data_IF_735996426560
#
_entry.id   IF_735996426560
#
_cell.length_a   1.000
_cell.length_b   1.000
_cell.length_c   1.000
_cell.angle_alpha   90.00
_cell.angle_beta   90.00
_cell.angle_gamma   90.00
#
_symmetry.space_group_name_H-M   'P 1'
#
loop_
_entity.id
_entity.type
_entity.pdbx_description
1 polymer ?
#
# COMPACT_ATOMS: atom_id res chain seq x y z
N UNK A 1 -16.66 -17.21 20.63
CA UNK A 1 -15.07 -17.49 20.10
C UNK A 1 -14.90 -15.93 19.95
N UNK A 2 -13.82 -14.65 20.89
CA UNK A 2 -13.27 -14.16 20.74
C UNK A 2 -12.50 -13.73 19.18
N UNK A 3 -13.15 -12.96 18.47
CA UNK A 3 -11.82 -13.17 16.76
C UNK A 3 -10.46 -13.44 17.35
N UNK A 4 -9.85 -13.69 17.00
CA UNK A 4 -8.39 -13.26 16.72
C UNK A 4 -7.91 -11.93 16.34
N UNK A 5 -8.57 -11.26 15.15
CA UNK A 5 -8.95 -10.16 14.58
C UNK A 5 -8.53 -9.07 16.00
N UNK A 6 -9.87 -9.09 16.75
CA UNK A 6 -9.88 -8.18 17.87
C UNK A 6 -9.16 -8.31 19.20
N UNK A 7 -8.97 -9.79 19.27
CA UNK A 7 -7.47 -9.60 20.54
C UNK A 7 -5.90 -8.76 19.86
N UNK A 8 -5.97 -9.18 18.59
CA UNK A 8 -4.79 -8.15 18.07
C UNK A 8 -4.75 -6.94 18.45
N UNK A 9 -5.87 -6.36 17.51
CA UNK A 9 -6.12 -4.88 17.54
C UNK A 9 -6.28 -4.33 18.88
N UNK A 10 -6.49 -4.80 20.23
CA UNK A 10 -6.34 -4.88 21.54
C UNK A 10 -5.03 -4.68 22.24
N UNK A 11 -4.36 -5.63 21.80
CA UNK A 11 -2.94 -6.03 21.94
C UNK A 11 -2.47 -4.72 21.59
N UNK A 12 -2.27 -4.52 20.22
CA UNK A 12 -1.62 -3.66 19.55
C UNK A 12 -2.13 -2.06 20.17
N UNK A 13 -3.13 -2.19 20.68
CA UNK A 13 -3.65 -0.43 21.27
C UNK A 13 -3.13 -0.42 22.68
N UNK A 14 -3.31 -1.44 23.20
CA UNK A 14 -2.49 -1.49 24.58
C UNK A 14 -1.50 -1.47 25.10
N UNK A 15 -0.48 -1.34 23.42
CA UNK A 15 0.93 -1.50 23.86
C UNK A 15 1.74 -2.93 23.59
N UNK A 16 0.94 -3.89 23.96
CA UNK A 16 1.42 -4.79 23.87
C UNK A 16 2.51 -5.50 22.81
N UNK A 17 1.89 -5.27 21.86
CA UNK A 17 2.87 -5.04 20.25
C UNK A 17 3.54 -3.88 19.94
N UNK A 18 4.73 -3.90 19.55
CA UNK A 18 5.46 -2.93 19.13
C UNK A 18 5.38 -2.43 17.34
N UNK A 19 4.83 -1.19 16.67
CA UNK A 19 4.14 -1.30 15.76
C UNK A 19 4.58 0.33 15.58
N UNK A 20 4.35 0.60 13.99
CA UNK A 20 4.16 2.05 14.21
C UNK A 20 2.90 2.71 14.51
N UNK A 21 2.73 4.44 14.11
CA UNK A 21 1.70 5.10 14.65
C UNK A 21 0.72 4.95 13.99
N UNK A 22 0.65 4.36 12.42
CA UNK A 22 -0.33 4.73 11.84
C UNK A 22 -0.80 3.06 11.79
N UNK A 23 0.15 1.92 11.56
CA UNK A 23 -0.72 0.31 11.76
C UNK A 23 -1.78 0.59 13.22
N UNK A 24 -1.22 1.18 14.40
CA UNK A 24 -2.09 1.57 15.56
C UNK A 24 -3.28 2.24 15.29
N UNK A 25 -3.08 2.92 14.66
CA UNK A 25 -4.53 4.23 14.09
C UNK A 25 -5.52 3.04 13.56
N UNK A 26 -5.13 1.89 12.43
CA UNK A 26 -5.73 1.24 11.82
C UNK A 26 -6.62 0.20 12.93
N UNK A 27 -5.79 -0.52 14.15
CA UNK A 27 -6.83 -1.15 15.12
C UNK A 27 -7.45 -0.09 15.96
N UNK A 28 -6.80 1.08 16.27
CA UNK A 28 -7.82 2.19 16.96
C UNK A 28 -9.19 2.15 16.23
N UNK A 29 -9.33 2.03 15.05
CA UNK A 29 -10.54 2.11 14.10
C UNK A 29 -11.40 1.21 14.11
N UNK A 30 -10.47 -0.53 14.18
CA UNK A 30 -11.28 -1.58 14.19
C UNK A 30 -12.23 -1.69 15.69
N UNK A 31 -11.46 -1.04 16.62
CA UNK A 31 -11.92 -1.48 17.52
C UNK A 31 -13.13 -0.23 18.26
N UNK A 32 -13.06 0.82 17.92
CA UNK A 32 -13.88 2.48 17.20
C UNK A 32 -14.84 1.96 16.97
N UNK A 33 -14.68 1.09 15.87
CA UNK A 33 -15.99 0.89 14.87
C UNK A 33 -16.82 -0.48 15.79
N UNK A 34 -16.26 -1.04 16.16
CA UNK A 34 -16.72 -2.52 17.18
C UNK A 34 -18.28 -2.14 17.83
N UNK A 35 -17.80 -0.68 18.80
CA UNK A 35 -18.50 0.18 19.74
C UNK A 35 -19.73 1.09 18.76
N UNK A 36 -19.40 1.35 17.73
CA UNK A 36 -20.61 2.14 16.88
C UNK A 36 -21.29 0.99 16.09
N UNK A 37 -21.10 -0.12 15.46
CA UNK A 37 -21.96 -1.16 14.74
C UNK A 37 -23.13 -1.14 15.14
N UNK A 38 -24.17 -1.62 14.24
CA UNK A 38 -25.50 -1.37 13.75
C UNK A 38 -26.04 -0.07 14.43
N UNK A 39 -25.68 0.65 14.64
CA UNK A 39 -26.47 2.31 14.65
C UNK A 39 -27.01 2.90 13.18
N UNK A 40 -27.70 3.53 13.67
CA UNK A 40 -27.91 4.35 12.01
C UNK A 40 -27.24 5.44 11.59
N UNK A 41 -26.19 5.90 12.46
CA UNK A 41 -24.92 6.52 12.02
C UNK A 41 -23.66 6.05 11.81
N UNK A 42 -23.71 4.08 11.65
CA UNK A 42 -22.79 3.15 11.32
C UNK A 42 -23.97 1.79 11.13
N UNK A 43 -24.21 1.89 9.93
CA UNK A 43 -24.94 0.51 9.56
C UNK A 43 -24.30 -0.39 9.09
N UNK A 44 -22.75 -0.71 9.86
CA UNK A 44 -22.20 -1.73 9.65
C UNK A 44 -21.96 -2.64 11.08
N UNK A 45 -21.55 -3.81 10.56
CA UNK A 45 -21.28 -4.61 11.90
C UNK A 45 -20.32 -5.72 11.50
N UNK A 46 -19.46 -6.13 12.76
CA UNK A 46 -18.44 -7.30 12.54
C UNK A 46 -19.66 -8.62 12.77
N UNK A 47 -19.18 -9.44 11.43
CA UNK A 47 -19.32 -10.75 11.33
C UNK A 47 -17.56 -11.35 11.85
N UNK A 48 -17.77 -12.10 13.20
CA UNK A 48 -16.61 -12.94 13.45
C UNK A 48 -16.45 -14.29 12.52
N UNK A 49 -17.63 -14.85 12.13
CA UNK A 49 -17.78 -16.66 11.51
C UNK A 49 -16.97 -15.90 9.58
N UNK A 50 -16.94 -14.89 8.99
CA UNK A 50 -16.71 -14.21 7.95
C UNK A 50 -15.38 -13.91 7.83
N UNK A 51 -15.04 -13.15 9.17
CA UNK A 51 -13.32 -13.22 8.99
C UNK A 51 -12.43 -14.57 9.37
N UNK A 52 -12.81 -15.45 10.02
CA UNK A 52 -12.64 -16.93 10.87
C UNK A 52 -12.52 -17.73 9.61
N UNK A 53 -14.21 -17.61 8.49
CA UNK A 53 -13.75 -18.18 7.25
C UNK A 53 -12.92 -18.25 6.53
N UNK A 54 -12.37 -17.30 5.87
CA UNK A 54 -11.35 -16.61 5.01
C UNK A 54 -9.79 -16.87 6.04
N UNK A 55 -9.46 -16.84 6.93
CA UNK A 55 -8.54 -17.00 7.95
C UNK A 55 -8.00 -18.47 7.83
N UNK A 56 -9.41 -19.30 8.26
CA UNK A 56 -9.00 -20.52 8.43
C UNK A 56 -8.80 -21.13 6.63
N UNK A 57 -9.43 -20.86 5.43
CA UNK A 57 -8.93 -20.92 4.46
C UNK A 57 -7.62 -20.86 3.87
N UNK A 58 -7.22 -19.46 4.14
CA UNK A 58 -5.89 -19.32 4.24
C UNK A 58 -4.81 -20.32 5.04
N UNK A 59 -4.89 -20.85 5.69
CA UNK A 59 -4.11 -21.70 7.03
C UNK A 59 -4.33 -22.98 6.37
N UNK A 60 -5.56 -23.20 5.57
CA UNK A 60 -5.23 -24.71 4.92
C UNK A 60 -4.56 -24.61 3.74
N UNK A 61 -4.00 -23.78 3.04
CA UNK A 61 -3.29 -23.34 1.95
C UNK A 61 -1.66 -24.20 2.25
N UNK A 62 -1.38 -24.51 1.16
CA UNK A 62 0.37 -25.00 1.07
C UNK A 62 1.28 -23.95 0.34
N UNK A 63 2.34 -23.35 1.37
CA UNK A 63 3.16 -22.94 0.32
C UNK A 63 4.73 -23.89 -0.31
N UNK A 64 3.98 -24.04 -1.40
CA UNK A 64 5.20 -24.75 -2.75
C UNK A 64 6.33 -24.44 -2.73
N UNK A 65 6.88 -23.23 -2.54
CA UNK A 65 7.82 -22.58 -2.48
C UNK A 65 9.29 -22.94 -1.15
N UNK A 66 10.41 -23.62 -1.92
CA UNK A 66 11.40 -23.92 -0.58
C UNK A 66 11.77 -25.42 -0.87
N UNK A 67 12.44 -25.82 0.01
CA UNK A 67 12.81 -27.18 0.10
C UNK A 67 11.83 -28.26 0.24
N UNK A 68 10.67 -27.72 0.93
CA UNK A 68 9.12 -28.91 1.13
C UNK A 68 8.38 -28.08 1.14
N UNK A 69 7.16 -28.48 0.42
CA UNK A 69 5.52 -27.82 1.01
C UNK A 69 5.59 -27.74 2.65
N UNK A 70 4.99 -26.18 2.49
CA UNK A 70 5.07 -26.33 4.16
C UNK A 70 2.97 -25.78 4.21
N UNK A 71 2.46 -25.71 5.42
CA UNK A 71 1.41 -25.18 5.34
C UNK A 71 1.18 -23.21 6.28
N UNK A 72 0.54 -22.39 5.06
CA UNK A 72 0.08 -21.25 5.69
C UNK A 72 0.37 -20.90 6.78
N UNK A 73 0.98 -20.24 7.69
CA UNK A 73 1.17 -19.77 9.07
C UNK A 73 1.13 -18.32 8.96
N UNK A 74 -0.13 -17.54 9.41
CA UNK A 74 -0.75 -16.19 9.47
C UNK A 74 0.12 -15.78 10.63
N UNK A 75 0.69 -14.49 10.28
CA UNK A 75 1.48 -13.73 11.21
C UNK A 75 0.35 -12.57 12.18
N UNK A 76 -0.03 -12.71 13.06
CA UNK A 76 -0.60 -11.83 13.65
C UNK A 76 -1.30 -10.56 12.94
N UNK A 77 -0.59 -9.77 12.37
CA UNK A 77 -0.91 -8.20 11.64
C UNK A 77 -1.38 -9.27 10.19
N UNK A 78 -1.18 -10.27 9.86
CA UNK A 78 -1.92 -10.54 8.53
C UNK A 78 -3.14 -11.12 8.68
N UNK A 79 -3.23 -11.79 9.93
CA UNK A 79 -4.67 -12.13 10.42
C UNK A 79 -5.68 -10.73 11.22
N UNK A 80 -4.87 -9.67 11.33
CA UNK A 80 -5.62 -8.59 11.58
C UNK A 80 -6.47 -7.90 10.00
N UNK A 81 -5.35 -7.85 9.09
CA UNK A 81 -5.40 -7.63 7.68
C UNK A 81 -6.86 -8.07 6.84
N UNK A 82 -6.54 -9.49 6.76
CA UNK A 82 -7.49 -10.09 5.84
C UNK A 82 -8.81 -10.30 6.69
N UNK A 83 -8.67 -10.33 8.33
CA UNK A 83 -9.72 -10.82 9.04
C UNK A 83 -10.48 -9.27 9.24
N UNK A 84 -10.16 -8.26 8.99
CA UNK A 84 -10.72 -6.91 8.98
C UNK A 84 -11.44 -6.79 7.42
N UNK A 85 -10.45 -7.22 6.40
CA UNK A 85 -11.08 -6.84 5.40
C UNK A 85 -12.70 -7.76 4.80
N UNK A 86 -12.69 -8.80 5.58
CA UNK A 86 -13.67 -9.92 4.97
C UNK A 86 -14.67 -9.90 6.05
N UNK A 87 -14.60 -9.36 7.76
CA UNK A 87 -15.33 -9.82 8.51
C UNK A 87 -16.50 -8.32 9.06
N UNK A 88 -15.90 -7.14 8.14
CA UNK A 88 -16.76 -6.20 8.31
C UNK A 88 -17.69 -6.14 7.33
N UNK A 89 -19.51 -6.15 7.44
CA UNK A 89 -20.52 -5.97 6.67
C UNK A 89 -21.14 -5.05 7.03
N UNK A 90 -21.68 -4.93 5.35
CA UNK A 90 -23.14 -3.74 5.69
C UNK A 90 -24.33 -4.56 6.22
N UNK A 91 -24.56 -3.84 6.93
CA UNK A 91 -26.48 -4.05 7.31
C UNK A 91 -27.60 -4.66 6.69
N UNK A 92 -27.75 -3.84 5.77
CA UNK A 92 -28.31 -4.00 4.40
C UNK A 92 -28.54 -5.12 4.29
N UNK A 93 -27.36 -5.66 3.79
CA UNK A 93 -27.34 -6.24 2.65
C UNK A 93 -26.48 -7.90 2.88
N UNK A 94 -25.62 -7.57 4.17
CA UNK A 94 -24.69 -8.75 4.43
C UNK A 94 -23.00 -8.55 3.37
N UNK A 95 -23.31 -7.79 2.82
CA UNK A 95 -21.59 -8.01 1.74
C UNK A 95 -20.98 -7.18 2.27
N UNK A 96 -19.60 -7.12 2.00
CA UNK A 96 -18.26 -6.65 2.71
C UNK A 96 -18.41 -4.46 2.48
N UNK A 97 -18.32 -4.44 4.03
CA UNK A 97 -18.33 -2.97 4.11
C UNK A 97 -17.10 -2.36 3.46
N UNK A 98 -15.55 -3.04 3.18
CA UNK A 98 -14.85 -2.50 2.56
C UNK A 98 -14.81 -2.90 1.15
N UNK A 99 -15.05 -1.59 0.25
CA UNK A 99 -14.47 -2.20 -1.68
C UNK A 99 -13.38 -1.74 -1.62
N UNK A 100 -12.64 -0.91 -0.60
CA UNK A 100 -11.19 -0.79 -1.49
C UNK A 100 -10.31 -1.43 -0.15
N UNK A 101 -8.79 -1.34 -0.41
CA UNK A 101 -8.09 -2.20 0.52
C UNK A 101 -6.83 -0.89 0.09
N UNK A 102 -5.85 -0.58 1.35
CA UNK A 102 -4.84 0.06 1.35
C UNK A 102 -3.78 -0.29 1.82
N UNK A 103 -3.02 -1.50 1.25
CA UNK A 103 -1.53 -1.68 2.52
C UNK A 103 -0.14 -1.27 1.59
N UNK A 104 0.26 -0.83 2.40
CA UNK A 104 1.66 0.07 2.56
C UNK A 104 2.47 -0.50 3.50
N UNK A 105 3.43 -1.28 2.98
CA UNK A 105 4.59 -2.28 4.19
C UNK A 105 5.54 -2.26 2.77
N UNK A 106 6.69 -2.42 3.75
CA UNK A 106 8.16 -2.39 2.91
C UNK A 106 8.33 -3.85 2.54
N UNK A 107 9.01 -4.54 1.54
CA UNK A 107 9.65 -4.86 0.21
C UNK A 107 9.42 -6.35 1.15
N UNK A 108 8.98 -7.85 0.53
CA UNK A 108 9.28 -9.26 1.15
C UNK A 108 8.72 -9.24 2.20
N UNK A 109 7.29 -8.28 2.60
CA UNK A 109 6.01 -8.48 3.73
C UNK A 109 5.26 -9.42 3.48
N UNK A 110 5.50 -9.87 2.20
CA UNK A 110 3.93 -10.91 1.86
C UNK A 110 2.40 -9.86 1.48
N UNK A 111 2.83 -9.02 0.81
CA UNK A 111 1.78 -7.81 0.29
C UNK A 111 1.27 -9.03 -0.89
N UNK A 112 1.44 -9.55 -1.42
CA UNK A 112 1.45 -10.46 -3.16
C UNK A 112 0.45 -11.32 -2.65
N UNK A 113 1.11 -12.20 -1.43
CA UNK A 113 0.52 -12.89 -0.78
C UNK A 113 -0.38 -13.20 -0.38
N UNK A 114 -0.66 -12.10 0.45
CA UNK A 114 -2.14 -12.07 0.78
C UNK A 114 -3.19 -11.62 -0.18
N UNK A 115 -2.77 -10.73 -1.10
CA UNK A 115 -3.63 -10.72 -2.09
C UNK A 115 -3.87 -12.15 -2.77
N UNK A 116 -2.90 -12.81 -2.87
CA UNK A 116 -3.00 -14.42 -3.60
C UNK A 116 -4.26 -15.39 -2.57
N UNK A 117 -4.04 -15.55 -1.65
CA UNK A 117 -4.72 -15.50 -0.32
C UNK A 117 -6.56 -15.58 -0.86
N UNK A 118 -6.52 -13.55 -0.73
CA UNK A 118 -7.95 -13.21 -1.09
C UNK A 118 -8.23 -13.31 -2.25
N UNK A 119 -7.82 -13.55 -3.37
CA UNK A 119 -8.11 -13.54 -4.81
C UNK A 119 -8.50 -15.07 -4.72
N UNK A 120 -7.90 -16.14 -4.32
CA UNK A 120 -7.99 -17.65 -4.57
C UNK A 120 -9.39 -17.73 -3.62
N UNK A 121 -9.27 -17.24 -2.59
CA UNK A 121 -10.91 -16.97 -1.64
C UNK A 121 -12.11 -16.83 -2.34
N UNK A 122 -11.81 -15.37 -3.13
CA UNK A 122 -13.17 -14.92 -3.57
C UNK A 122 -13.41 -15.41 -5.21
N UNK A 123 -12.61 -16.11 -5.45
CA UNK A 123 -12.91 -16.76 -6.56
C UNK A 123 -13.78 -18.15 -6.47
N UNK A 124 -13.34 -19.23 -5.78
CA UNK A 124 -13.89 -19.90 -5.33
C UNK A 124 -14.47 -20.32 -4.65
N UNK A 125 -14.67 -19.26 -3.12
CA UNK A 125 -15.55 -19.96 -2.38
C UNK A 125 -16.58 -18.39 -1.61
N UNK A 126 -16.10 -16.96 -2.45
CA UNK A 126 -17.52 -16.25 -1.79
C UNK A 126 -18.75 -16.29 -2.29
N UNK A 127 -19.01 -17.68 -2.95
CA UNK A 127 -20.71 -17.57 -3.46
C UNK A 127 -20.76 -16.51 -4.88
N UNK A 128 -20.17 -15.81 -5.65
CA UNK A 128 -20.36 -15.35 -6.08
C UNK A 128 -20.16 -15.92 -8.16
N UNK A 129 -21.03 -15.73 -8.80
CA UNK A 129 -20.97 -16.69 -10.23
C UNK A 129 -20.91 -15.54 -11.07
N UNK A 130 -19.85 -15.63 -12.25
CA UNK A 130 -19.46 -15.39 -13.14
C UNK A 130 -18.19 -14.13 -12.98
N UNK A 131 -17.95 -14.06 -11.67
CA UNK A 131 -17.07 -12.66 -11.44
C UNK A 131 -15.94 -12.93 -12.15
N UNK A 132 -15.01 -11.77 -12.74
CA UNK A 132 -13.74 -11.32 -12.65
C UNK A 132 -12.84 -10.67 -11.85
N UNK A 133 -11.65 -11.34 -11.71
CA UNK A 133 -10.84 -11.17 -10.95
C UNK A 133 -9.28 -10.75 -11.72
N UNK A 134 -8.88 -9.57 -11.38
CA UNK A 134 -7.46 -9.14 -12.19
C UNK A 134 -6.68 -9.12 -10.89
N UNK A 135 -5.38 -9.19 -11.62
CA UNK A 135 -4.24 -8.71 -10.58
C UNK A 135 -3.59 -7.86 -11.93
N UNK A 136 -3.55 -6.82 -11.66
CA UNK A 136 -3.15 -5.58 -12.40
C UNK A 136 -1.46 -5.02 -11.94
N UNK A 137 -0.54 -4.84 -12.72
CA UNK A 137 0.66 -3.97 -12.60
C UNK A 137 0.78 -3.10 -14.06
N UNK A 138 1.70 -2.17 -13.82
CA UNK A 138 2.25 -1.05 -14.55
C UNK A 138 2.63 -1.87 -16.06
N UNK A 139 3.83 -3.16 -15.61
CA UNK A 139 4.15 -4.11 -16.85
C UNK A 139 3.27 -5.89 -16.49
N UNK A 140 3.10 -6.48 -17.70
CA UNK A 140 2.55 -7.83 -17.26
C UNK A 140 3.10 -8.44 -16.41
N UNK A 141 4.50 -8.85 -16.82
CA UNK A 141 5.44 -9.83 -15.97
C UNK A 141 4.99 -9.12 -14.11
N UNK A 142 4.67 -8.28 -14.12
CA UNK A 142 4.28 -7.80 -12.43
C UNK A 142 2.93 -8.36 -11.88
N UNK A 143 1.83 -7.70 -13.13
CA UNK A 143 0.75 -8.97 -12.90
C UNK A 143 0.59 -9.97 -12.48
N UNK A 144 1.44 -10.77 -13.12
CA UNK A 144 2.28 -12.37 -13.68
C UNK A 144 2.20 -12.78 -12.34
N UNK A 145 2.99 -12.13 -11.40
CA UNK A 145 3.68 -12.76 -9.80
C UNK A 145 2.39 -12.67 -9.04
N UNK A 146 1.46 -11.81 -8.70
CA UNK A 146 0.14 -11.94 -8.33
C UNK A 146 -0.25 -12.88 -8.85
N UNK A 147 -0.45 -13.03 -9.81
CA UNK A 147 -1.47 -14.57 -10.55
C UNK A 147 -0.43 -15.80 -10.39
N UNK A 148 0.62 -15.92 -10.21
CA UNK A 148 1.20 -16.95 -10.05
C UNK A 148 1.30 -17.31 -8.55
N UNK A 149 1.03 -16.54 -7.67
CA UNK A 149 0.64 -16.79 -6.55
C UNK A 149 -0.29 -17.41 -5.93
N UNK A 150 -1.37 -17.33 -6.79
CA UNK A 150 -2.65 -18.17 -7.05
C UNK A 150 -2.69 -19.43 -7.39
N UNK A 151 -1.94 -19.56 -8.67
CA UNK A 151 -1.73 -20.42 -9.30
C UNK A 151 -0.64 -21.54 -8.63
N UNK A 152 0.23 -21.17 -7.45
CA UNK A 152 0.90 -21.43 -7.08
C UNK A 152 0.05 -22.79 -5.83
N UNK A 153 -0.94 -21.56 -5.27
CA UNK A 153 -1.43 -22.40 -4.33
C UNK A 153 -2.34 -23.24 -4.93
N UNK A 154 -3.34 -23.76 -5.87
CA UNK A 154 -4.19 -24.33 -6.26
C UNK A 154 -3.38 -25.37 -7.03
N UNK A 155 -2.27 -25.32 -7.80
CA UNK A 155 -1.07 -26.33 -7.48
C UNK A 155 -0.84 -27.58 -6.27
N UNK A 156 -0.66 -26.57 -5.89
CA UNK A 156 0.13 -27.07 -4.58
C UNK A 156 -1.00 -27.86 -3.68
N UNK A 157 -2.30 -28.16 -4.07
CA UNK A 157 -3.26 -28.71 -3.62
C UNK A 157 -4.48 -29.30 -4.11
N UNK A 158 -4.61 -30.47 -3.87
CA UNK A 158 -4.69 -31.57 -4.69
C UNK A 158 -6.56 -30.90 -4.68
N UNK A 159 -7.32 -30.68 -3.58
CA UNK A 159 -8.61 -30.09 -3.61
C UNK A 159 -8.80 -29.25 -4.27
N UNK A 160 -7.98 -27.92 -4.28
CA UNK A 160 -8.18 -26.72 -5.00
C UNK A 160 -7.91 -27.21 -6.59
N UNK A 161 -7.04 -27.86 -6.92
CA UNK A 161 -6.60 -28.67 -8.11
C UNK A 161 -7.61 -29.29 -8.68
N UNK A 162 -8.82 -29.49 -8.35
CA UNK A 162 -9.89 -30.38 -8.72
C UNK A 162 -10.71 -29.22 -8.83
N UNK A 163 -10.88 -28.08 -8.20
CA UNK A 163 -11.97 -26.98 -8.64
C UNK A 163 -11.87 -26.08 -9.41
N UNK A 164 -10.19 -25.70 -9.38
CA UNK A 164 -10.20 -24.75 -10.21
C UNK A 164 -9.07 -25.29 -11.56
N UNK A 165 -9.07 -24.58 -12.47
CA UNK A 165 -8.31 -25.22 -14.31
C UNK A 165 -7.65 -24.08 -14.00
N UNK A 166 -6.20 -24.49 -14.05
CA UNK A 166 -5.00 -23.47 -14.38
C UNK A 166 -4.60 -23.55 -15.73
N UNK A 167 -4.67 -22.11 -16.60
CA UNK A 167 -3.74 -22.26 -18.13
C UNK A 167 -3.01 -21.37 -17.85
N UNK A 168 -1.65 -21.95 -17.73
CA UNK A 168 -0.31 -21.24 -17.39
C UNK A 168 -0.16 -19.95 -19.20
N UNK A 169 -0.45 -20.67 -20.14
CA UNK A 169 -0.30 -19.36 -21.29
C UNK A 169 -0.94 -18.63 -21.26
N UNK A 170 -2.20 -18.80 -20.40
CA UNK A 170 -3.22 -17.34 -20.99
C UNK A 170 -3.15 -16.83 -19.79
N UNK A 171 -2.19 -16.96 -18.56
CA UNK A 171 -1.95 -16.65 -17.09
C UNK A 171 -3.72 -15.94 -16.83
N UNK A 172 -4.31 -17.21 -16.96
CA UNK A 172 -6.06 -17.34 -16.34
C UNK A 172 -6.37 -18.75 -15.61
N UNK A 173 -6.98 -18.14 -14.17
CA UNK A 173 -7.36 -19.46 -13.84
C UNK A 173 -8.89 -18.95 -13.88
N UNK A 174 -9.64 -20.95 -13.56
CA UNK A 174 -10.82 -20.62 -14.31
C UNK A 174 -11.50 -21.68 -12.99
N UNK A 175 -12.78 -21.01 -12.28
CA UNK A 175 -13.26 -22.07 -11.40
C UNK A 175 -14.79 -22.02 -12.15
N UNK A 176 -14.62 -23.60 -13.02
CA UNK A 176 -15.84 -24.21 -13.68
C UNK A 176 -17.30 -24.43 -13.10
N UNK A 177 -17.22 -24.40 -11.46
CA UNK A 177 -18.25 -24.71 -11.10
C UNK A 177 -18.93 -23.12 -10.75
N UNK A 178 -18.34 -22.26 -10.47
CA UNK A 178 -19.21 -20.93 -10.41
C UNK A 178 -18.55 -19.92 -11.66
N UNK A 179 -18.06 -20.32 -12.66
CA UNK A 179 -17.97 -19.91 -13.85
C UNK A 179 -16.90 -18.74 -13.39
N UNK A 180 -15.67 -18.70 -12.25
CA UNK A 180 -15.33 -17.11 -11.97
C UNK A 180 -14.63 -17.74 -12.98
N UNK A 181 -13.61 -16.34 -13.49
CA UNK A 181 -11.86 -16.25 -13.81
C UNK A 181 -11.01 -15.31 -13.16
N UNK A 182 -9.67 -15.84 -13.38
CA UNK A 182 -8.71 -14.46 -12.71
C UNK A 182 -7.82 -14.91 -13.65
N UNK A 183 -7.44 -13.15 -13.86
CA UNK A 183 -6.74 -13.09 -15.40
C UNK A 183 -5.52 -11.85 -14.59
N UNK A 184 -4.31 -11.66 -15.65
CA UNK A 184 -3.50 -11.18 -15.40
C UNK A 184 -3.40 -9.93 -16.31
N UNK A 185 -3.30 -8.73 -16.04
CA UNK A 185 -3.55 -7.53 -17.26
C UNK A 185 -2.52 -6.72 -16.47
N UNK A 186 -2.45 -6.37 -17.80
CA UNK A 186 -1.62 -5.01 -17.88
C UNK A 186 -1.94 -3.69 -18.23
N UNK A 187 -1.60 -2.60 -18.08
CA UNK A 187 -2.12 -1.26 -18.42
C UNK A 187 -2.01 -1.33 -20.15
N UNK A 188 -0.94 -1.72 -21.04
CA UNK A 188 -0.59 -1.79 -22.08
C UNK A 188 -1.64 -3.02 -22.77
N UNK A 189 -2.50 -3.46 -22.09
CA UNK A 189 -3.33 -4.14 -22.75
C UNK A 189 -4.89 -3.34 -22.70
N UNK A 190 -4.96 -2.05 -22.96
CA UNK A 190 -6.14 -1.60 -23.04
C UNK A 190 -7.05 -1.80 -21.66
N UNK A 191 -6.79 -0.99 -20.72
CA UNK A 191 -7.70 -0.93 -19.53
C UNK A 191 -8.67 -0.03 -20.24
N UNK A 192 -9.95 -0.31 -20.99
CA UNK A 192 -10.87 0.59 -21.40
C UNK A 192 -11.84 0.57 -20.41
N UNK A 193 -13.15 1.55 -19.90
CA UNK A 193 -13.80 1.88 -19.28
C UNK A 193 -14.92 0.37 -19.64
N UNK A 194 -14.84 0.18 -18.37
CA UNK A 194 -16.28 -1.23 -18.26
C UNK A 194 -15.73 -2.84 -17.98
N UNK A 195 -14.66 -2.82 -17.17
CA UNK A 195 -14.46 -3.72 -16.60
C UNK A 195 -14.78 -4.02 -14.96
N UNK A 196 -15.54 -4.55 -15.84
CA UNK A 196 -16.59 -5.34 -13.73
C UNK A 196 -16.12 -6.28 -13.26
N UNK A 197 -15.50 -5.85 -12.15
CA UNK A 197 -14.51 -7.23 -11.43
C UNK A 197 -15.19 -7.29 -9.75
N UNK A 198 -15.17 -8.69 -9.60
CA UNK A 198 -15.18 -8.45 -8.35
C UNK A 198 -13.81 -8.37 -7.17
N UNK A 199 -13.16 -8.67 -7.77
CA UNK A 199 -11.66 -8.33 -7.35
C UNK A 199 -10.42 -8.37 -8.65
N UNK A 200 -10.09 -7.05 -7.76
CA UNK A 200 -8.86 -6.70 -7.87
C UNK A 200 -7.24 -6.57 -7.38
N UNK A 201 -5.87 -7.18 -7.34
CA UNK A 201 -5.31 -6.40 -7.00
C UNK A 201 -4.64 -5.97 -7.49
N UNK A 202 -4.05 -4.65 -7.52
CA UNK A 202 -3.61 -3.84 -8.16
C UNK A 202 -2.19 -3.91 -7.18
N UNK A 203 -1.03 -3.94 -8.08
CA UNK A 203 0.64 -3.99 -7.29
C UNK A 203 1.06 -3.04 -7.37
N UNK A 204 2.37 -2.85 -6.58
CA UNK A 204 3.38 -1.52 -7.01
C UNK A 204 2.69 -0.18 -7.50
N UNK A 205 1.88 0.12 -6.49
CA UNK A 205 1.21 1.46 -6.89
C UNK A 205 2.23 2.72 -6.91
N UNK A 206 3.13 2.49 -6.20
CA UNK A 206 4.15 3.61 -6.33
C UNK A 206 5.18 3.73 -7.73
N UNK A 207 4.99 2.62 -9.10
CA UNK A 207 4.92 3.18 -10.03
C UNK A 207 4.34 2.92 -10.99
N UNK A 208 2.73 2.99 -10.25
CA UNK A 208 1.95 3.78 -11.68
C UNK A 208 1.85 5.41 -12.01
N UNK A 209 2.55 5.95 -12.83
CA UNK A 209 2.27 7.64 -13.35
C UNK A 209 1.08 8.34 -13.23
N UNK A 210 -0.23 7.29 -13.22
CA UNK A 210 -0.96 8.09 -13.09
C UNK A 210 -2.37 7.30 -11.78
N UNK A 211 -3.62 8.04 -11.95
CA UNK A 211 -4.66 7.54 -11.44
C UNK A 211 -5.20 6.46 -12.63
N UNK A 212 -4.92 6.41 -13.59
CA UNK A 212 -6.33 6.30 -14.46
C UNK A 212 -6.67 4.83 -14.56
N UNK A 213 -5.68 3.84 -14.33
CA UNK A 213 -6.12 2.13 -13.93
C UNK A 213 -7.02 1.96 -13.05
N UNK A 214 -6.49 2.87 -11.64
CA UNK A 214 -7.25 2.65 -10.45
C UNK A 214 -8.60 3.06 -10.72
N UNK A 215 -8.97 3.73 -11.35
CA UNK A 215 -10.19 4.69 -11.71
C UNK A 215 -10.74 3.65 -12.73
N UNK A 216 -10.70 3.35 -13.54
CA UNK A 216 -11.06 2.43 -14.57
C UNK A 216 -11.70 0.92 -13.86
N UNK A 217 -10.57 0.65 -12.89
CA UNK A 217 -10.83 -0.85 -12.49
C UNK A 217 -11.99 -0.28 -11.03
N UNK A 218 -11.88 0.69 -10.30
CA UNK A 218 -13.06 1.39 -9.59
C UNK A 218 -14.04 1.98 -10.07
N UNK A 219 -14.21 2.38 -11.14
CA UNK A 219 -15.50 3.09 -11.40
C UNK A 219 -16.21 1.55 -12.46
N UNK A 220 -15.06 0.47 -12.60
CA UNK A 220 -16.27 -0.78 -13.05
C UNK A 220 -16.50 -1.45 -12.07
N UNK A 221 -16.39 -1.21 -10.65
CA UNK A 221 -17.22 -2.67 -9.63
C UNK A 221 -18.29 -1.21 -9.26
N UNK A 222 -18.82 -0.21 -9.89
CA UNK A 222 -19.53 0.85 -9.11
C UNK A 222 -21.15 -0.01 -9.23
N UNK A 223 -21.62 -0.65 -10.04
CA UNK A 223 -22.85 -1.53 -10.42
C UNK A 223 -22.78 -2.86 -9.33
N UNK A 224 -21.24 -3.55 -8.78
CA UNK A 224 -21.24 -4.61 -8.20
C UNK A 224 -21.70 -4.88 -6.78
N UNK A 225 -22.52 -5.83 -6.29
CA UNK A 225 -22.87 -5.54 -4.63
C UNK A 225 -21.60 -5.70 -3.97
N UNK A 226 -20.88 -6.29 -4.31
CA UNK A 226 -19.62 -6.94 -3.50
C UNK A 226 -18.05 -6.84 -4.73
N UNK A 227 -17.36 -5.97 -4.26
CA UNK A 227 -16.33 -6.13 -4.79
C UNK A 227 -15.26 -5.47 -4.00
N UNK A 228 -13.40 -5.75 -4.09
CA UNK A 228 -12.74 -5.40 -3.37
C UNK A 228 -11.73 -4.74 -4.38
N UNK A 229 -10.71 -3.80 -4.65
CA UNK A 229 -9.63 -3.45 -5.00
C UNK A 229 -8.91 -3.22 -3.77
N UNK A 230 -7.77 -4.27 -3.79
CA UNK A 230 -6.86 -4.52 -3.34
C UNK A 230 -5.39 -3.70 -3.84
N UNK A 231 -5.29 -2.17 -3.33
CA UNK A 231 -4.12 -1.82 -3.63
C UNK A 231 -2.67 -2.02 -2.43
N UNK A 232 -1.65 -2.36 -2.79
CA UNK A 232 -0.76 -3.09 -2.46
C UNK A 232 0.52 -2.25 -2.39
N UNK A 233 1.37 -1.80 -2.07
CA UNK A 233 2.70 -0.97 -1.98
C UNK A 233 4.06 -0.54 -1.61
N UNK A 234 4.88 -0.56 -1.78
CA UNK A 234 5.69 0.08 -0.74
C UNK A 234 5.49 1.70 -1.13
N UNK A 235 6.19 2.67 -0.35
CA UNK A 235 6.82 4.14 -0.43
C UNK A 235 7.88 3.98 -1.20
N UNK A 236 8.24 5.33 -1.66
CA UNK A 236 8.85 5.81 -3.06
C UNK A 236 9.52 7.16 -2.66
N UNK A 237 10.29 7.48 -3.70
CA UNK A 237 10.86 8.86 -3.49
C UNK A 237 10.32 10.00 -4.60
N UNK A 238 9.01 9.75 -5.28
CA UNK A 238 8.19 10.71 -6.03
C UNK A 238 6.98 10.81 -5.24
N UNK A 239 7.41 12.31 -4.67
CA UNK A 239 6.07 12.82 -4.10
C UNK A 239 5.23 13.66 -4.49
N UNK A 240 5.36 13.72 -5.89
CA UNK A 240 4.28 14.34 -7.01
C UNK A 240 3.19 13.13 -7.57
N UNK A 241 3.33 11.96 -6.72
CA UNK A 241 2.73 10.89 -7.56
C UNK A 241 1.18 10.22 -7.08
N UNK A 242 0.73 9.45 -8.31
CA UNK A 242 -0.61 9.05 -7.92
C UNK A 242 -0.80 8.23 -6.22
N UNK A 243 0.54 7.63 -5.78
CA UNK A 243 0.84 6.67 -4.51
C UNK A 243 0.76 7.68 -3.56
N UNK A 244 1.45 8.77 -3.61
CA UNK A 244 1.70 9.84 -2.54
C UNK A 244 0.86 10.31 -2.18
N UNK A 245 -0.24 10.72 -2.98
CA UNK A 245 -1.92 11.27 -3.25
C UNK A 245 -2.41 10.30 -2.22
N UNK A 246 -2.58 8.74 -2.53
CA UNK A 246 -3.45 7.63 -2.09
C UNK A 246 -3.08 7.41 -0.83
N UNK A 247 -1.72 7.80 -0.47
CA UNK A 247 -1.09 7.40 0.90
C UNK A 247 -1.50 8.63 2.05
N UNK A 248 -1.43 9.96 1.48
CA UNK A 248 -1.90 11.24 2.45
C UNK A 248 -3.54 10.94 2.49
N UNK A 249 -3.97 10.49 1.61
CA UNK A 249 -5.64 9.93 1.61
C UNK A 249 -5.49 9.07 2.64
N UNK A 250 -5.14 7.92 2.80
CA UNK A 250 -5.12 7.19 3.76
C UNK A 250 -4.97 7.30 5.17
N UNK A 251 -3.74 8.31 5.48
CA UNK A 251 -3.25 8.77 6.25
C UNK A 251 -4.72 9.80 6.68
N UNK A 252 -4.82 10.77 6.41
CA UNK A 252 -6.07 11.33 6.62
C UNK A 252 -7.20 10.95 6.93
N UNK A 253 -8.16 9.58 6.90
CA UNK A 253 -8.94 8.57 6.93
C UNK A 253 -8.34 7.72 8.45
N UNK A 254 -7.46 7.71 7.90
CA UNK A 254 -6.65 6.65 9.95
C UNK A 254 -6.61 8.07 11.00
N UNK A 255 -6.35 9.04 10.78
CA UNK A 255 -6.37 10.03 11.52
C UNK A 255 -7.94 10.96 11.99
N UNK A 256 -8.73 10.25 11.28
CA UNK A 256 -10.21 10.86 11.31
C UNK A 256 -10.67 12.06 10.86
N UNK A 257 -9.19 12.70 9.62
CA UNK A 257 -9.63 14.13 9.56
C UNK A 257 -10.50 13.86 7.78
N UNK A 258 -10.59 12.53 7.50
CA UNK A 258 -11.82 12.46 6.34
C UNK A 258 -12.00 11.37 6.81
N UNK A 259 -13.55 10.97 6.29
CA UNK A 259 -14.64 9.58 6.19
C UNK A 259 -14.34 9.01 5.45
N UNK A 260 -13.63 7.80 5.15
CA UNK A 260 -14.50 6.67 4.25
C UNK A 260 -14.52 5.29 4.65
N UNK A 261 -15.70 5.02 4.58
CA UNK A 261 -16.23 4.19 5.28
C UNK A 261 -16.02 2.75 4.30
N UNK A 262 -15.88 3.07 2.87
CA UNK A 262 -15.75 1.82 2.09
C UNK A 262 -14.20 1.38 1.93
N UNK A 263 -13.48 1.84 2.85
CA UNK A 263 -12.04 1.74 2.82
C UNK A 263 -10.64 1.41 3.85
N UNK A 264 -10.89 0.42 3.34
CA UNK A 264 -9.77 -0.67 4.53
C UNK A 264 -8.36 0.06 4.45
N UNK A 265 -7.70 0.54 5.24
CA UNK A 265 -6.19 1.01 5.34
C UNK A 265 -5.26 0.25 6.53
N UNK A 266 -4.19 0.09 6.32
CA UNK A 266 -3.10 -0.49 6.94
C UNK A 266 -1.60 -0.14 6.05
N UNK A 267 -1.17 0.77 7.42
CA UNK A 267 0.20 0.83 6.82
C UNK A 267 1.26 1.22 7.79
N UNK A 268 2.65 0.20 7.46
CA UNK A 268 3.34 -0.24 8.06
C UNK A 268 4.49 0.55 7.74
N UNK A 269 5.37 1.24 9.10
CA UNK A 269 6.48 2.17 8.43
C UNK A 269 7.00 2.80 9.68
N UNK A 270 8.37 3.38 9.71
CA UNK A 270 8.87 4.14 10.75
C UNK A 270 7.83 5.60 10.99
N UNK A 271 7.62 5.71 12.12
CA UNK A 271 7.27 6.68 12.53
C UNK A 271 8.32 8.05 12.33
N UNK A 272 7.74 9.32 12.27
CA UNK A 272 8.79 10.87 12.46
C UNK A 272 9.39 10.38 13.77
N UNK A 273 10.33 10.86 13.66
CA UNK A 273 11.71 11.08 14.87
C UNK A 273 11.97 9.84 15.02
N UNK A 274 11.63 8.63 14.19
CA UNK A 274 12.36 7.17 14.80
C UNK A 274 13.78 7.56 14.17
N UNK A 275 14.99 6.95 14.87
CA UNK A 275 16.29 6.47 14.44
C UNK A 275 15.97 5.06 12.86
N UNK A 276 16.73 5.75 12.30
CA UNK A 276 16.73 4.60 11.09
C UNK A 276 17.30 3.48 11.02
N UNK A 277 18.31 3.64 11.86
CA UNK A 277 19.38 2.73 12.23
C UNK A 277 19.60 1.78 13.53
N UNK A 278 18.04 2.28 14.44
CA UNK A 278 17.76 1.26 15.39
C UNK A 278 16.94 0.54 15.13
N UNK A 279 17.59 -0.89 15.02
CA UNK A 279 17.08 -2.10 14.28
C UNK A 279 15.85 -2.54 15.15
N UNK A 280 15.11 -2.12 16.08
CA UNK A 280 14.46 -2.46 17.19
C UNK A 280 12.86 -1.49 16.39
N UNK A 281 13.32 -0.17 15.54
CA UNK A 281 12.55 0.38 14.89
C UNK A 281 11.83 -0.40 13.52
N UNK A 282 12.47 -1.17 13.21
CA UNK A 282 12.65 -1.80 11.46
C UNK A 282 11.06 -2.61 11.22
N UNK A 283 10.98 -3.39 12.96
CA UNK A 283 9.66 -3.86 12.63
C UNK A 283 8.52 -3.55 12.14
N UNK A 284 8.56 -2.14 12.76
CA UNK A 284 7.34 -1.19 12.28
C UNK A 284 6.87 -0.95 10.67
N UNK A 285 8.29 -0.70 9.75
CA UNK A 285 7.88 -1.43 8.49
C UNK A 285 7.65 -3.11 8.04
N UNK A 286 8.42 -3.48 8.85
CA UNK A 286 8.73 -5.06 8.46
C UNK A 286 8.10 -6.14 9.22
N UNK A 287 6.60 -6.13 9.84
CA UNK A 287 6.11 -6.72 10.62
C UNK A 287 6.31 -8.56 10.61
N UNK A 288 6.65 -8.99 9.05
CA UNK A 288 6.78 -10.34 8.48
C UNK A 288 8.38 -10.58 8.63
N UNK A 289 8.96 -9.73 8.13
CA UNK A 289 11.18 -10.14 8.44
C UNK A 289 11.34 -10.30 9.64
N UNK A 290 10.83 -8.86 10.19
CA UNK A 290 11.65 -8.79 11.32
C UNK A 290 11.17 -10.42 12.92
N UNK A 291 10.43 -11.19 12.17
CA UNK A 291 10.09 -12.52 13.24
C UNK A 291 11.33 -13.61 12.68
N UNK A 292 12.05 -13.57 11.79
CA UNK A 292 12.80 -14.47 11.11
C UNK A 292 14.74 -13.92 11.36
N UNK A 293 15.23 -14.84 11.84
CA UNK A 293 17.04 -14.27 12.31
C UNK A 293 17.50 -14.13 11.23
N UNK A 294 17.70 -14.79 10.39
CA UNK A 294 18.17 -15.27 9.13
C UNK A 294 17.76 -14.05 8.22
N UNK A 295 16.20 -13.95 8.08
CA UNK A 295 16.25 -12.19 7.30
C UNK A 295 16.48 -11.18 7.89
N UNK A 296 16.81 -10.94 9.41
CA UNK A 296 17.14 -9.56 10.25
C UNK A 296 18.19 -9.39 9.73
N UNK A 297 19.29 -10.85 9.32
CA UNK A 297 21.14 -10.79 8.79
C UNK A 297 20.79 -9.73 7.67
N UNK A 298 20.27 -10.09 7.09
CA UNK A 298 20.24 -9.61 5.86
C UNK A 298 19.84 -8.34 5.60
N UNK A 299 18.83 -7.77 6.36
CA UNK A 299 17.99 -6.37 6.56
C UNK A 299 19.65 -5.46 7.43
N UNK A 300 20.28 -5.90 8.11
CA UNK A 300 21.46 -5.45 8.38
C UNK A 300 22.58 -5.07 7.21
N UNK A 301 22.53 -6.21 6.36
CA UNK A 301 23.86 -6.22 5.43
C UNK A 301 23.35 -5.10 4.55
N UNK A 302 22.27 -4.65 4.14
CA UNK A 302 21.61 -3.92 3.09
C UNK A 302 21.62 -2.37 4.12
N UNK A 303 21.13 -2.41 5.64
CA UNK A 303 21.73 -1.35 6.39
C UNK A 303 22.84 -0.35 6.03
N UNK A 304 23.69 -1.25 6.65
CA UNK A 304 24.98 -1.39 6.62
C UNK A 304 26.17 -0.51 5.11
N UNK A 305 25.30 -1.70 3.94
CA UNK A 305 25.65 -0.86 2.87
C UNK A 305 24.76 0.13 2.00
N UNK A 306 23.92 0.71 3.03
CA UNK A 306 23.05 1.74 2.71
C UNK A 306 24.14 2.78 3.80
N UNK A 307 24.52 2.51 4.80
CA UNK A 307 25.35 3.54 5.61
C UNK A 307 26.59 4.00 4.64
N UNK A 308 27.17 3.46 4.51
CA UNK A 308 28.56 3.09 3.62
C UNK A 308 28.65 3.68 2.37
N UNK A 309 27.55 3.57 1.49
CA UNK A 309 27.94 4.07 0.25
C UNK A 309 26.75 5.16 -0.28
N UNK A 310 25.80 5.49 0.73
CA UNK A 310 24.59 6.72 0.99
C UNK A 310 23.98 6.56 -0.39
N UNK A 311 23.72 7.86 -0.52
CA UNK A 311 23.34 8.31 -2.41
C UNK A 311 21.51 7.32 -2.77
N UNK A 312 22.10 6.56 -3.61
CA UNK A 312 20.73 5.63 -4.07
C UNK A 312 20.83 4.43 -3.19
N UNK A 313 21.66 3.99 -2.43
CA UNK A 313 21.47 2.65 -1.86
C UNK A 313 20.64 3.23 -0.88
N UNK A 314 21.21 4.37 0.00
CA UNK A 314 20.47 5.10 1.65
C UNK A 314 18.81 5.25 1.14
N UNK A 315 18.58 5.77 -0.28
CA UNK A 315 17.19 6.18 -0.80
C UNK A 315 16.72 4.75 -1.01
N UNK A 316 17.02 3.90 -1.03
CA UNK A 316 16.53 2.32 -1.75
C UNK A 316 16.19 1.81 -0.39
N UNK A 317 17.18 1.78 0.74
CA UNK A 317 17.01 0.73 1.92
C UNK A 317 15.67 2.19 2.53
N UNK A 318 15.81 3.31 2.29
CA UNK A 318 14.49 3.87 2.83
C UNK A 318 13.28 3.55 2.58
N UNK A 319 12.95 3.49 1.19
CA UNK A 319 11.85 3.57 0.56
C UNK A 319 11.30 2.34 0.75
N UNK A 320 12.33 1.14 0.28
CA UNK A 320 11.67 -0.57 0.48
C UNK A 320 12.30 -1.04 1.28
N UNK A 321 13.01 -0.60 2.28
CA UNK A 321 12.95 -1.46 3.65
C UNK A 321 12.57 -0.89 4.57
N UNK A 322 12.47 0.67 4.69
CA UNK A 322 11.75 0.80 5.89
C UNK A 322 10.37 1.42 5.78
N UNK A 323 10.25 1.52 3.94
CA UNK A 323 8.89 2.16 3.35
C UNK A 323 8.63 3.75 4.14
N UNK A 324 9.69 4.52 3.79
CA UNK A 324 9.77 5.59 3.65
C UNK A 324 9.50 6.20 2.79
N UNK A 325 8.57 7.79 2.78
CA UNK A 325 8.88 8.66 1.28
C UNK A 325 9.96 9.62 1.77
N UNK A 326 10.81 9.53 0.50
CA UNK A 326 12.40 10.21 0.41
C UNK A 326 12.34 11.16 -0.70
N UNK A 327 12.54 12.35 -0.29
CA UNK A 327 13.02 13.43 -1.43
C UNK A 327 13.93 12.58 -2.55
N UNK A 328 13.47 13.04 -3.77
CA UNK A 328 14.74 12.54 -4.59
C UNK A 328 16.14 13.83 -4.55
N UNK A 329 16.67 13.13 -4.23
CA UNK A 329 18.32 14.53 -4.42
C UNK A 329 18.86 14.09 -5.49
N UNK A 330 18.38 13.35 -6.43
CA UNK A 330 19.00 13.39 -7.75
C UNK A 330 18.55 14.36 -8.69
N UNK A 331 17.31 15.15 -8.27
CA UNK A 331 16.49 15.72 -8.64
C UNK A 331 16.69 17.63 -8.16
N UNK A 332 17.81 17.49 -7.15
CA UNK A 332 17.78 18.74 -6.27
C UNK A 332 18.69 19.40 -7.51
N UNK A 333 18.43 20.67 -7.82
CA UNK A 333 19.75 21.48 -8.51
C UNK A 333 20.74 22.20 -7.03
N UNK A 334 20.36 22.22 -6.00
CA UNK A 334 21.07 22.26 -4.85
C UNK A 334 20.77 21.95 -3.80
N UNK A 335 22.33 21.72 -2.97
CA UNK A 335 22.40 20.69 -1.48
C UNK A 335 21.45 21.82 -0.71
N UNK A 336 20.58 21.18 -0.05
CA UNK A 336 19.69 21.87 0.65
C UNK A 336 20.47 22.83 2.03
N UNK A 337 21.61 22.17 2.77
CA UNK A 337 22.42 23.03 3.57
C UNK A 337 23.52 24.18 3.11
N UNK A 338 23.73 24.05 1.29
CA UNK A 338 24.42 25.21 1.08
C UNK A 338 23.52 25.82 0.51
N UNK A 339 22.48 25.77 0.20
CA UNK A 339 21.39 26.88 -0.40
C UNK A 339 20.75 27.39 0.90
N UNK A 340 20.47 26.72 2.19
CA UNK A 340 20.31 27.49 3.29
C UNK A 340 21.62 28.59 4.07
N UNK A 341 22.85 27.96 3.36
CA UNK A 341 24.05 29.18 3.99
C UNK A 341 24.23 30.34 3.30
N UNK A 342 23.35 30.22 2.08
CA UNK A 342 22.93 31.45 1.12
C UNK A 342 22.24 32.57 1.77
N UNK A 343 21.18 31.76 2.56
CA UNK A 343 19.97 32.50 3.11
C UNK A 343 20.47 34.16 3.55
N UNK A 344 19.98 35.46 3.68
CA UNK A 344 20.02 36.50 4.12
C UNK A 344 18.72 36.59 5.01
N UNK A 345 19.37 37.49 6.27
CA UNK A 345 18.09 38.00 6.63
C UNK A 345 17.54 39.57 5.90
N UNK A 346 18.10 39.93 5.21
CA UNK A 346 17.76 40.83 4.47
C UNK A 346 16.31 40.83 3.36
N UNK A 347 15.45 41.55 3.71
CA UNK A 347 14.35 41.90 3.14
C UNK A 347 14.40 42.80 1.72
N UNK A 348 14.04 42.91 0.63
CA UNK A 348 13.58 43.45 -0.51
C UNK A 348 13.38 44.91 -0.49
N UNK A 349 13.19 45.48 1.05
CA UNK A 349 12.48 46.32 1.36
C UNK A 349 14.08 47.61 1.49
N UNK A 350 15.23 46.51 2.80
CA UNK A 350 16.23 47.16 2.97
C UNK A 350 16.95 47.09 1.81
N UNK A 351 17.08 46.35 0.70
CA UNK A 351 17.92 46.52 -0.23
C UNK A 351 17.52 47.97 -1.15
N UNK A 352 15.85 47.86 -1.25
CA UNK A 352 15.18 49.02 -2.16
C UNK A 352 15.34 50.67 -1.64
N UNK A 353 15.54 50.03 -0.03
CA UNK A 353 15.63 51.66 0.69
C UNK A 353 17.30 51.95 0.74
N UNK A 354 18.40 50.94 0.59
CA UNK A 354 19.45 50.95 0.58
C UNK A 354 20.10 52.58 -0.94
N UNK A 355 19.15 52.06 -1.73
CA UNK A 355 19.17 53.19 -2.85
C UNK A 355 19.31 52.28 -4.50
N UNK A 356 19.03 50.93 -4.23
CA UNK A 356 19.33 50.18 -5.48
C UNK A 356 18.19 50.21 -6.30
N UNK A 357 18.21 50.78 -7.63
CA UNK A 357 17.19 51.33 -8.22
C UNK A 357 17.24 50.17 -9.60
N UNK A 358 17.84 48.95 -9.51
CA UNK A 358 17.71 48.58 -10.78
C UNK A 358 18.07 46.90 -10.21
N UNK A 359 17.30 45.82 -10.81
CA UNK A 359 17.67 44.59 -10.32
C UNK A 359 17.93 43.86 -12.28
N UNK A 360 18.12 42.77 -11.58
CA UNK A 360 17.76 41.24 -13.34
C UNK A 360 17.03 40.63 -12.47
N UNK A 361 16.14 40.39 -13.49
CA UNK A 361 14.54 40.02 -13.44
C UNK A 361 14.83 38.82 -14.27
N UNK A 362 14.76 37.68 -13.91
CA UNK A 362 14.38 36.23 -14.25
C UNK A 362 12.85 35.54 -14.12
N UNK A 363 12.16 35.01 -15.37
CA UNK A 363 10.66 34.61 -15.55
C UNK A 363 11.21 33.38 -15.92
N UNK A 364 10.13 32.15 -15.52
CA UNK A 364 10.02 31.15 -15.64
C UNK A 364 8.84 30.93 -15.78
N UNK A 365 7.79 30.64 -17.13
CA UNK A 365 6.72 30.43 -17.38
C UNK A 365 6.38 29.26 -17.30
N UNK A 366 5.50 28.86 -17.05
CA UNK A 366 5.30 27.19 -16.62
C UNK A 366 3.59 27.33 -17.70
N UNK A 367 3.46 25.75 -18.23
CA UNK A 367 1.95 25.78 -18.96
C UNK A 367 1.99 24.17 -18.25
N UNK A 368 0.68 23.95 -17.72
CA UNK A 368 -0.11 23.15 -16.87
C UNK A 368 0.96 22.11 -16.38
N UNK A 369 0.88 22.36 -15.30
CA UNK A 369 1.23 21.52 -13.75
C UNK A 369 2.77 21.88 -12.97
N UNK A 370 3.32 22.48 -13.68
CA UNK A 370 4.63 23.00 -13.54
C UNK A 370 4.77 24.26 -12.34
N UNK A 371 5.73 24.63 -11.76
CA UNK A 371 6.01 26.11 -11.14
C UNK A 371 6.12 26.96 -12.53
N UNK A 372 5.60 28.25 -11.93
CA UNK A 372 5.89 29.49 -12.64
C UNK A 372 6.90 30.19 -11.36
N UNK A 373 8.04 30.56 -12.15
CA UNK A 373 8.81 31.46 -11.01
C UNK A 373 9.44 32.87 -11.37
N UNK A 374 9.42 33.35 -10.61
CA UNK A 374 10.37 34.89 -10.49
C UNK A 374 11.22 34.93 -9.88
N UNK A 375 12.45 35.40 -10.21
CA UNK A 375 14.02 35.87 -9.71
C UNK A 375 13.90 37.31 -10.02
N UNK A 376 14.46 37.78 -8.31
CA UNK A 376 15.13 38.93 -8.52
C UNK A 376 16.52 39.47 -8.32
N UNK A 377 17.62 39.77 -8.75
CA UNK A 377 18.76 39.95 -8.42
C UNK A 377 19.40 40.95 -8.44
N UNK A 378 19.71 41.53 -7.22
CA UNK A 378 20.38 42.75 -7.12
C UNK A 378 21.68 42.97 -6.96
N UNK A 379 22.54 43.28 -7.59
CA UNK A 379 23.85 43.72 -7.58
C UNK A 379 24.01 44.64 -6.00
N UNK A 380 24.59 43.77 -5.45
CA UNK A 380 25.45 44.44 -4.09
C UNK A 380 26.60 45.46 -4.37
N UNK A 381 26.76 47.02 -3.42
CA UNK A 381 28.18 47.22 -3.53
C UNK A 381 29.58 46.51 -3.97
N UNK A 382 29.14 45.47 -2.46
CA UNK A 382 30.78 45.04 -1.99
C UNK A 382 30.42 43.34 -2.88
N UNK A 383 29.99 43.61 -4.51
CA UNK A 383 29.99 42.60 -5.32
C UNK A 383 29.33 40.98 -4.99
N UNK A 384 28.71 41.16 -3.91
CA UNK A 384 27.51 39.96 -3.87
C UNK A 384 26.06 40.83 -4.74
N UNK A 385 25.44 39.59 -4.78
CA UNK A 385 24.25 39.57 -5.59
C UNK A 385 23.00 38.74 -4.61
#
# INVERSE_FOLDING_TARGET
>A
MTARVTEYARAVVAGEVFCGELHRLACKRHLSDLEKQRTDAFPYYWDAEAAERVLTFAELLTIAEGAEPRPVRLIPSQVFDIGCTFGWKKAANGCRRFRRRYKSVARQNGKTFENGIMGTYIAGFSGYSHGKLFTVATKKRQARLAWEEMSKFVKADEDLAALFTVKDYKSTIEVPSTGCSIEALSREAGLDDGFRSIFCSVDEIHQHKDNKVYKALYNGTRALPETLVSMITTRGDNLNSFCKEMDDYAINVLRGLTTAEDFFIDIYCLDEGDDIWDERNWIKANPFLCRDEERMETLRQDAQTARDMGGMELRDFLCKSLNMWVKNTDLQAFVPEAWEACGSEQKIQDITGAGHKSCWVGLDLSSGGDLTTLALEFPLPDGRY
#
